data_IF_652558594974
#
_entry.id   IF_652558594974
#
_cell.length_a   1.000
_cell.length_b   1.000
_cell.length_c   1.000
_cell.angle_alpha   90.00
_cell.angle_beta   90.00
_cell.angle_gamma   90.00
#
_symmetry.space_group_name_H-M   'P 1'
#
loop_
_entity.id
_entity.type
_entity.pdbx_description
1 polymer ?
2 non-polymer ?
3 non-polymer ?
4 non-polymer ?
5 non-polymer ?
6 non-polymer ?
7 water ?
#
# COMPACT_ATOMS: atom_id res chain seq x y z
N UNK A 3 -27.70 -18.54 -15.34
CA UNK A 3 -28.51 -17.32 -15.37
C UNK A 3 -29.48 -17.27 -14.22
N UNK A 4 -29.29 -18.16 -13.25
CA UNK A 4 -30.15 -18.20 -12.07
C UNK A 4 -29.94 -16.96 -11.22
N UNK A 5 -31.05 -16.29 -10.87
CA UNK A 5 -30.96 -15.17 -9.94
C UNK A 5 -30.59 -15.65 -8.54
N UNK A 6 -31.03 -16.86 -8.16
CA UNK A 6 -30.59 -17.45 -6.90
C UNK A 6 -29.07 -17.56 -6.84
N UNK A 7 -28.46 -18.14 -7.87
CA UNK A 7 -27.00 -18.17 -7.94
C UNK A 7 -26.42 -16.76 -8.00
N UNK A 8 -27.06 -15.87 -8.75
CA UNK A 8 -26.49 -14.54 -8.99
C UNK A 8 -26.39 -13.73 -7.70
N UNK A 9 -27.42 -13.76 -6.85
CA UNK A 9 -27.33 -13.09 -5.56
C UNK A 9 -26.28 -13.74 -4.68
N UNK A 10 -26.19 -15.06 -4.73
CA UNK A 10 -25.18 -15.78 -3.97
C UNK A 10 -23.77 -15.31 -4.36
N UNK A 11 -23.56 -14.98 -5.64
CA UNK A 11 -22.25 -14.49 -6.07
C UNK A 11 -21.89 -13.17 -5.37
N UNK A 12 -22.88 -12.35 -5.04
CA UNK A 12 -22.60 -11.06 -4.43
C UNK A 12 -22.22 -11.20 -2.96
N UNK A 13 -22.91 -12.07 -2.23
CA UNK A 13 -22.62 -12.29 -0.81
C UNK A 13 -21.53 -13.33 -0.67
N UNK A 14 -20.92 -13.72 -1.79
CA UNK A 14 -19.90 -14.75 -1.81
C UNK A 14 -18.56 -14.19 -1.33
N UNK A 15 -18.00 -14.82 -0.29
CA UNK A 15 -16.69 -14.43 0.22
C UNK A 15 -15.60 -15.34 -0.33
N UNK A 16 -14.39 -14.80 -0.36
CA UNK A 16 -13.19 -15.56 -0.70
C UNK A 16 -12.10 -15.10 0.25
N UNK A 17 -11.33 -16.05 0.76
CA UNK A 17 -10.13 -15.74 1.52
C UNK A 17 -8.92 -15.94 0.62
N UNK A 18 -7.90 -15.11 0.82
CA UNK A 18 -6.67 -15.23 0.08
C UNK A 18 -5.52 -15.32 1.07
N UNK A 19 -4.66 -16.31 0.90
CA UNK A 19 -3.46 -16.46 1.71
C UNK A 19 -2.28 -16.04 0.86
N UNK A 20 -1.36 -15.30 1.47
CA UNK A 20 -0.29 -14.68 0.71
C UNK A 20 0.99 -14.73 1.52
N UNK A 21 2.06 -15.19 0.88
CA UNK A 21 3.40 -15.14 1.43
C UNK A 21 4.25 -14.17 0.64
N UNK A 22 5.39 -13.83 1.22
CA UNK A 22 6.41 -13.12 0.50
C UNK A 22 7.11 -14.07 -0.48
N UNK A 23 7.28 -13.68 -1.75
CA UNK A 23 7.97 -14.57 -2.69
C UNK A 23 9.40 -14.90 -2.26
N UNK A 24 10.01 -14.06 -1.42
CA UNK A 24 11.36 -14.31 -0.92
C UNK A 24 11.36 -15.26 0.27
N UNK A 25 10.20 -15.61 0.80
CA UNK A 25 10.00 -16.48 1.93
C UNK A 25 8.69 -17.23 1.68
N UNK A 26 8.69 -17.99 0.59
CA UNK A 26 7.49 -18.56 -0.02
C UNK A 26 7.12 -19.84 0.70
N UNK A 27 6.37 -19.68 1.78
CA UNK A 27 6.11 -20.74 2.74
C UNK A 27 4.71 -21.31 2.63
N UNK A 28 3.94 -20.92 1.61
CA UNK A 28 2.56 -21.37 1.46
C UNK A 28 2.54 -22.67 0.67
N UNK A 29 2.97 -23.75 1.35
CA UNK A 29 3.15 -25.01 0.67
C UNK A 29 1.81 -25.59 0.28
N UNK A 30 1.77 -26.43 -0.76
CA UNK A 30 0.49 -27.07 -1.11
C UNK A 30 -0.22 -27.71 0.07
N UNK A 31 0.51 -28.42 0.94
CA UNK A 31 -0.14 -29.04 2.09
C UNK A 31 -0.73 -27.99 3.02
N UNK A 32 -0.04 -26.86 3.17
CA UNK A 32 -0.56 -25.82 4.06
C UNK A 32 -1.85 -25.22 3.51
N UNK A 33 -1.90 -24.99 2.20
CA UNK A 33 -3.11 -24.47 1.59
C UNK A 33 -4.29 -25.40 1.75
N UNK A 34 -4.07 -26.71 1.56
CA UNK A 34 -5.15 -27.67 1.79
C UNK A 34 -5.59 -27.66 3.24
N UNK A 35 -4.63 -27.65 4.18
CA UNK A 35 -4.98 -27.59 5.59
C UNK A 35 -5.85 -26.38 5.90
N UNK A 36 -5.43 -25.19 5.42
CA UNK A 36 -6.22 -23.99 5.67
C UNK A 36 -7.60 -24.11 5.07
N UNK A 37 -7.69 -24.62 3.84
CA UNK A 37 -9.01 -24.70 3.20
C UNK A 37 -9.92 -25.67 3.94
N UNK A 38 -9.36 -26.78 4.43
CA UNK A 38 -10.15 -27.67 5.27
C UNK A 38 -10.61 -26.97 6.54
N UNK A 39 -9.77 -26.07 7.08
CA UNK A 39 -10.11 -25.38 8.32
C UNK A 39 -11.33 -24.48 8.20
N UNK A 40 -11.83 -24.23 6.99
CA UNK A 40 -12.95 -23.33 6.79
C UNK A 40 -14.02 -24.00 5.94
N UNK A 41 -13.93 -25.33 5.80
CA UNK A 41 -14.84 -26.12 4.96
C UNK A 41 -14.99 -25.50 3.58
N UNK A 42 -13.86 -25.27 2.92
CA UNK A 42 -13.86 -24.52 1.67
C UNK A 42 -14.56 -25.26 0.55
N UNK A 43 -15.24 -24.50 -0.32
CA UNK A 43 -15.77 -25.06 -1.55
C UNK A 43 -14.65 -25.53 -2.47
N UNK A 44 -13.54 -24.79 -2.53
CA UNK A 44 -12.42 -25.17 -3.37
C UNK A 44 -11.12 -24.56 -2.88
N UNK A 45 -10.11 -24.64 -3.74
CA UNK A 45 -8.78 -24.09 -3.46
C UNK A 45 -8.08 -23.80 -4.77
N UNK A 46 -7.76 -22.53 -5.03
CA UNK A 46 -7.22 -22.11 -6.33
C UNK A 46 -5.89 -21.41 -6.13
N UNK A 47 -4.86 -21.93 -6.78
CA UNK A 47 -3.51 -21.37 -6.64
C UNK A 47 -3.31 -20.19 -7.59
N UNK A 48 -3.03 -19.01 -7.02
CA UNK A 48 -2.68 -17.86 -7.83
C UNK A 48 -1.20 -17.85 -8.16
N UNK A 49 -0.37 -18.38 -7.26
CA UNK A 49 1.06 -18.47 -7.47
C UNK A 49 1.58 -19.56 -6.55
N UNK A 50 2.26 -20.55 -7.13
CA UNK A 50 2.70 -21.69 -6.34
C UNK A 50 3.57 -21.22 -5.18
N UNK A 51 3.27 -21.76 -4.00
CA UNK A 51 4.02 -21.49 -2.77
C UNK A 51 3.83 -20.08 -2.25
N UNK A 52 3.01 -19.25 -2.91
CA UNK A 52 2.95 -17.82 -2.62
C UNK A 52 1.53 -17.36 -2.30
N UNK A 53 0.55 -17.80 -3.07
CA UNK A 53 -0.79 -17.28 -2.85
C UNK A 53 -1.85 -18.21 -3.39
N UNK A 54 -2.96 -18.33 -2.66
CA UNK A 54 -4.08 -19.16 -3.06
C UNK A 54 -5.38 -18.53 -2.60
N UNK A 55 -6.41 -18.73 -3.41
CA UNK A 55 -7.77 -18.33 -3.11
C UNK A 55 -8.54 -19.48 -2.48
N UNK A 56 -9.30 -19.17 -1.44
CA UNK A 56 -10.10 -20.17 -0.74
C UNK A 56 -11.53 -19.65 -0.67
N UNK A 57 -12.39 -20.04 -1.61
CA UNK A 57 -13.80 -19.62 -1.56
C UNK A 57 -14.48 -20.13 -0.30
N UNK A 58 -15.18 -19.28 0.32
CA UNK A 58 -15.76 -19.72 1.58
C UNK A 58 -17.19 -20.20 1.36
N UNK A 59 -17.63 -21.19 2.13
CA UNK A 59 -19.03 -21.60 2.09
C UNK A 59 -19.93 -20.43 2.48
N UNK A 60 -21.03 -20.29 1.75
CA UNK A 60 -21.93 -19.16 1.97
C UNK A 60 -22.53 -19.26 3.36
N UNK A 61 -22.64 -18.12 4.02
CA UNK A 61 -23.14 -18.08 5.38
C UNK A 61 -22.07 -17.98 6.44
N UNK A 62 -20.80 -18.13 6.08
CA UNK A 62 -19.72 -17.94 7.04
C UNK A 62 -19.31 -16.48 7.07
N UNK A 63 -19.35 -15.87 8.26
CA UNK A 63 -18.91 -14.50 8.40
C UNK A 63 -17.42 -14.37 8.08
N UNK A 64 -17.06 -13.20 7.54
CA UNK A 64 -15.66 -12.96 7.23
C UNK A 64 -14.79 -12.99 8.48
N UNK A 65 -15.33 -12.54 9.61
CA UNK A 65 -14.53 -12.55 10.84
C UNK A 65 -14.26 -13.96 11.32
N UNK A 66 -15.21 -14.88 11.12
CA UNK A 66 -14.95 -16.28 11.48
C UNK A 66 -13.82 -16.86 10.66
N UNK A 67 -13.89 -16.71 9.33
CA UNK A 67 -12.85 -17.28 8.47
C UNK A 67 -11.48 -16.70 8.80
N UNK A 68 -11.43 -15.41 9.10
CA UNK A 68 -10.14 -14.79 9.38
C UNK A 68 -9.50 -15.41 10.62
N UNK A 69 -10.28 -15.60 11.68
CA UNK A 69 -9.75 -16.22 12.88
C UNK A 69 -9.35 -17.66 12.64
N UNK A 70 -10.20 -18.43 11.95
CA UNK A 70 -9.89 -19.84 11.69
C UNK A 70 -8.60 -19.96 10.89
N UNK A 71 -8.46 -19.17 9.83
CA UNK A 71 -7.27 -19.28 8.99
C UNK A 71 -6.03 -18.83 9.74
N UNK A 72 -6.13 -17.76 10.52
CA UNK A 72 -4.95 -17.30 11.24
C UNK A 72 -4.54 -18.32 12.30
N UNK A 73 -5.51 -19.02 12.89
CA UNK A 73 -5.18 -20.10 13.82
C UNK A 73 -4.40 -21.21 13.13
N UNK A 74 -4.92 -21.73 12.01
CA UNK A 74 -4.26 -22.82 11.29
C UNK A 74 -2.84 -22.46 10.90
N UNK A 75 -2.60 -21.20 10.53
CA UNK A 75 -1.31 -20.77 10.06
C UNK A 75 -0.43 -20.17 11.14
N UNK A 76 -0.88 -20.19 12.40
CA UNK A 76 -0.18 -19.45 13.45
C UNK A 76 1.31 -19.78 13.43
N UNK A 77 2.13 -18.75 13.36
CA UNK A 77 3.56 -18.93 13.33
C UNK A 77 4.14 -19.06 11.94
N UNK A 78 3.32 -18.99 10.92
CA UNK A 78 3.86 -18.99 9.58
C UNK A 78 3.75 -17.59 8.98
N UNK A 79 4.69 -17.16 8.16
CA UNK A 79 4.67 -15.79 7.62
C UNK A 79 3.76 -15.71 6.41
N UNK A 80 2.47 -15.91 6.67
CA UNK A 80 1.46 -15.93 5.62
C UNK A 80 0.36 -14.97 6.04
N UNK A 81 0.03 -14.04 5.14
CA UNK A 81 -1.03 -13.09 5.38
C UNK A 81 -2.39 -13.69 5.04
N UNK A 82 -3.42 -13.07 5.61
CA UNK A 82 -4.80 -13.50 5.44
C UNK A 82 -5.66 -12.28 5.14
N UNK A 83 -6.40 -12.32 4.03
CA UNK A 83 -7.39 -11.30 3.75
C UNK A 83 -8.69 -12.02 3.37
N UNK A 84 -9.82 -11.41 3.69
CA UNK A 84 -11.13 -11.93 3.33
C UNK A 84 -11.93 -10.79 2.74
N UNK A 85 -12.68 -11.07 1.69
CA UNK A 85 -13.47 -10.04 1.01
C UNK A 85 -14.51 -10.73 0.13
N UNK A 86 -15.49 -9.94 -0.34
CA UNK A 86 -16.42 -10.42 -1.34
C UNK A 86 -15.70 -10.64 -2.67
N UNK A 87 -16.06 -11.70 -3.39
CA UNK A 87 -15.37 -11.99 -4.65
C UNK A 87 -15.70 -10.98 -5.73
N UNK A 88 -16.96 -10.56 -5.82
CA UNK A 88 -17.32 -9.58 -6.84
C UNK A 88 -16.60 -8.26 -6.58
N UNK A 89 -16.09 -7.66 -7.65
CA UNK A 89 -15.44 -6.36 -7.60
C UNK A 89 -14.16 -6.36 -6.76
N UNK A 90 -13.51 -7.51 -6.58
CA UNK A 90 -12.20 -7.46 -5.94
C UNK A 90 -11.12 -6.92 -6.86
N UNK A 91 -11.31 -6.99 -8.17
CA UNK A 91 -10.32 -6.42 -9.08
C UNK A 91 -10.63 -4.94 -9.24
N UNK A 92 -9.69 -4.08 -8.88
CA UNK A 92 -9.95 -2.64 -8.86
C UNK A 92 -9.38 -1.96 -10.10
N UNK A 93 -9.92 -0.77 -10.40
CA UNK A 93 -9.46 -0.03 -11.58
C UNK A 93 -8.74 1.25 -11.24
N UNK A 94 -8.51 1.53 -9.95
CA UNK A 94 -7.66 2.62 -9.50
C UNK A 94 -6.72 2.08 -8.44
N UNK A 95 -5.45 2.44 -8.53
CA UNK A 95 -4.50 2.23 -7.43
C UNK A 95 -4.07 3.59 -6.92
N UNK A 96 -4.11 3.77 -5.61
CA UNK A 96 -3.50 4.95 -5.02
C UNK A 96 -2.58 4.45 -3.90
N UNK A 97 -1.30 4.84 -3.97
CA UNK A 97 -0.25 4.29 -3.13
C UNK A 97 0.63 5.37 -2.55
N UNK A 98 0.89 5.28 -1.25
CA UNK A 98 1.87 6.15 -0.61
C UNK A 98 3.28 5.79 -1.10
N UNK A 99 4.19 6.75 -1.06
CA UNK A 99 5.56 6.45 -1.50
C UNK A 99 6.48 5.98 -0.37
N UNK A 100 6.76 6.85 0.61
CA UNK A 100 7.74 6.56 1.65
C UNK A 100 7.39 5.28 2.41
N UNK A 101 8.36 4.36 2.51
CA UNK A 101 8.22 3.10 3.24
C UNK A 101 7.09 2.24 2.70
N UNK A 102 6.55 2.59 1.52
CA UNK A 102 5.55 1.77 0.86
C UNK A 102 6.08 1.38 -0.52
N UNK A 103 6.09 2.28 -1.49
CA UNK A 103 6.64 1.94 -2.78
C UNK A 103 8.16 1.96 -2.79
N UNK A 104 8.78 2.66 -1.84
CA UNK A 104 10.23 2.70 -1.71
C UNK A 104 10.58 2.24 -0.30
N UNK A 105 11.84 1.84 -0.13
CA UNK A 105 12.25 1.28 1.14
C UNK A 105 12.53 2.29 2.23
N UNK A 106 12.63 3.57 1.89
CA UNK A 106 13.12 4.61 2.78
C UNK A 106 12.06 5.68 3.04
N UNK A 107 12.40 6.58 3.97
CA UNK A 107 11.68 7.83 4.20
C UNK A 107 12.54 8.93 3.60
N UNK A 108 12.01 9.60 2.57
CA UNK A 108 12.80 10.62 1.89
C UNK A 108 13.24 11.72 2.86
N UNK A 109 12.39 12.06 3.84
CA UNK A 109 12.72 13.13 4.77
C UNK A 109 13.89 12.72 5.66
N UNK A 110 13.94 11.44 6.07
CA UNK A 110 15.03 10.97 6.90
C UNK A 110 16.33 10.92 6.10
N UNK A 111 16.24 10.54 4.82
CA UNK A 111 17.45 10.47 4.00
C UNK A 111 18.02 11.87 3.75
N UNK A 112 17.16 12.85 3.51
CA UNK A 112 17.65 14.22 3.40
C UNK A 112 18.23 14.70 4.72
N UNK A 113 17.62 14.30 5.85
CA UNK A 113 18.12 14.71 7.15
C UNK A 113 19.56 14.24 7.37
N UNK A 114 19.91 13.07 6.85
CA UNK A 114 21.28 12.59 6.94
C UNK A 114 22.26 13.62 6.38
N UNK A 115 21.91 14.22 5.24
CA UNK A 115 22.77 15.22 4.63
C UNK A 115 22.93 16.47 5.49
N UNK A 116 22.07 16.67 6.48
CA UNK A 116 22.25 17.73 7.47
C UNK A 116 22.84 17.19 8.77
N UNK A 117 23.27 15.94 8.78
CA UNK A 117 23.80 15.34 10.00
C UNK A 117 22.77 15.18 11.09
N UNK A 118 21.51 14.98 10.72
CA UNK A 118 20.42 14.93 11.69
C UNK A 118 19.47 13.77 11.41
N UNK A 119 19.98 12.67 10.86
CA UNK A 119 19.12 11.54 10.52
C UNK A 119 18.36 11.02 11.74
N UNK A 120 19.07 10.76 12.85
CA UNK A 120 18.42 10.14 13.99
C UNK A 120 17.37 11.05 14.61
N UNK A 121 17.71 12.34 14.75
CA UNK A 121 16.76 13.30 15.30
C UNK A 121 15.49 13.32 14.45
N UNK A 122 15.65 13.47 13.14
CA UNK A 122 14.49 13.59 12.27
C UNK A 122 13.75 12.26 12.18
N UNK A 123 14.48 11.15 12.13
CA UNK A 123 13.83 9.84 12.01
C UNK A 123 12.98 9.51 13.23
N UNK A 124 13.37 10.01 14.41
CA UNK A 124 12.53 9.78 15.58
C UNK A 124 11.20 10.52 15.45
N UNK A 125 11.22 11.72 14.87
CA UNK A 125 9.98 12.46 14.65
C UNK A 125 9.13 11.76 13.60
N UNK A 126 9.77 11.36 12.49
CA UNK A 126 9.08 10.62 11.44
C UNK A 126 8.38 9.40 12.00
N UNK A 127 9.05 8.65 12.87
CA UNK A 127 8.43 7.46 13.43
C UNK A 127 7.18 7.81 14.23
N UNK A 128 7.22 8.88 15.03
CA UNK A 128 6.04 9.24 15.80
C UNK A 128 4.92 9.74 14.88
N UNK A 129 5.27 10.43 13.80
CA UNK A 129 4.25 10.88 12.85
C UNK A 129 3.63 9.69 12.14
N UNK A 130 4.44 8.69 11.79
CA UNK A 130 3.90 7.54 11.10
C UNK A 130 2.98 6.72 12.01
N UNK A 131 3.27 6.68 13.31
CA UNK A 131 2.44 5.94 14.26
C UNK A 131 1.18 6.69 14.69
N UNK A 132 1.06 7.99 14.40
CA UNK A 132 -0.09 8.78 14.80
C UNK A 132 0.07 9.53 16.10
N UNK A 133 1.26 9.54 16.68
CA UNK A 133 1.47 10.21 17.95
C UNK A 133 1.61 11.73 17.82
N UNK A 134 1.89 12.22 16.62
CA UNK A 134 1.90 13.64 16.33
C UNK A 134 1.25 13.85 14.98
N UNK A 135 0.59 15.00 14.82
CA UNK A 135 -0.06 15.29 13.55
C UNK A 135 0.99 15.50 12.45
N UNK A 136 0.61 15.10 11.24
CA UNK A 136 1.55 15.09 10.12
C UNK A 136 2.10 16.49 9.82
N UNK A 137 1.21 17.47 9.64
CA UNK A 137 1.68 18.78 9.17
C UNK A 137 2.68 19.42 10.11
N UNK A 138 2.44 19.53 11.42
CA UNK A 138 3.48 20.14 12.26
C UNK A 138 4.76 19.30 12.30
N UNK A 139 4.64 17.98 12.20
CA UNK A 139 5.84 17.14 12.14
C UNK A 139 6.62 17.38 10.86
N UNK A 140 5.93 17.55 9.73
CA UNK A 140 6.62 17.84 8.48
C UNK A 140 7.34 19.17 8.56
N UNK A 141 6.67 20.22 9.08
CA UNK A 141 7.30 21.53 9.19
C UNK A 141 8.53 21.48 10.07
N UNK A 142 8.42 20.79 11.21
CA UNK A 142 9.54 20.68 12.14
C UNK A 142 10.73 20.02 11.48
N UNK A 143 10.50 18.92 10.75
CA UNK A 143 11.60 18.18 10.15
C UNK A 143 12.20 18.94 8.98
N UNK A 144 11.36 19.49 8.11
CA UNK A 144 11.88 20.18 6.93
C UNK A 144 12.66 21.43 7.32
N UNK A 145 12.28 22.06 8.43
CA UNK A 145 13.00 23.25 8.89
C UNK A 145 14.47 22.95 9.12
N UNK A 146 14.79 21.71 9.48
CA UNK A 146 16.16 21.33 9.75
C UNK A 146 16.96 21.07 8.48
N UNK A 147 16.29 21.09 7.33
CA UNK A 147 16.95 21.00 6.04
C UNK A 147 17.35 22.36 5.48
N UNK A 148 17.04 23.44 6.18
CA UNK A 148 17.36 24.77 5.68
C UNK A 148 18.83 24.85 5.30
N UNK A 149 19.10 25.38 4.11
CA UNK A 149 20.46 25.62 3.67
C UNK A 149 21.10 24.50 2.88
N UNK A 150 20.53 23.30 2.88
CA UNK A 150 21.09 22.24 2.05
C UNK A 150 21.04 22.67 0.59
N UNK A 151 22.11 22.42 -0.17
CA UNK A 151 22.08 22.76 -1.60
C UNK A 151 21.15 21.84 -2.36
N UNK A 152 20.54 22.40 -3.41
CA UNK A 152 19.57 21.62 -4.18
C UNK A 152 20.19 20.36 -4.77
N UNK A 153 21.51 20.30 -4.95
CA UNK A 153 22.14 19.12 -5.52
C UNK A 153 21.95 17.88 -4.66
N UNK A 154 21.57 18.05 -3.40
CA UNK A 154 21.47 16.92 -2.47
C UNK A 154 20.31 15.99 -2.83
N UNK A 155 19.26 16.51 -3.48
CA UNK A 155 18.12 15.66 -3.79
C UNK A 155 18.54 14.53 -4.72
N UNK A 156 19.06 14.87 -5.91
CA UNK A 156 19.50 13.83 -6.85
C UNK A 156 20.52 12.90 -6.22
N UNK A 157 21.39 13.44 -5.37
CA UNK A 157 22.36 12.60 -4.69
C UNK A 157 21.65 11.53 -3.87
N UNK A 158 20.67 11.94 -3.05
CA UNK A 158 19.94 10.98 -2.24
C UNK A 158 19.20 9.99 -3.13
N UNK A 159 18.50 10.50 -4.14
CA UNK A 159 17.68 9.66 -5.01
C UNK A 159 18.55 8.60 -5.69
N UNK A 160 19.67 9.04 -6.27
CA UNK A 160 20.50 8.12 -7.05
C UNK A 160 21.18 7.08 -6.17
N UNK A 161 21.56 7.44 -4.96
CA UNK A 161 22.40 6.57 -4.16
C UNK A 161 21.71 5.87 -3.00
N UNK A 162 20.59 6.37 -2.50
CA UNK A 162 20.03 5.74 -1.30
C UNK A 162 18.59 5.29 -1.40
N UNK A 163 17.87 5.58 -2.48
CA UNK A 163 16.47 5.17 -2.60
C UNK A 163 16.40 3.86 -3.37
N UNK A 164 15.62 2.91 -2.85
CA UNK A 164 15.41 1.62 -3.48
C UNK A 164 13.92 1.31 -3.55
N UNK A 165 13.53 0.65 -4.64
CA UNK A 165 12.14 0.28 -4.87
C UNK A 165 11.75 -0.95 -4.05
N UNK A 166 10.58 -0.89 -3.44
CA UNK A 166 10.07 -2.01 -2.68
C UNK A 166 9.79 -3.17 -3.63
N UNK A 167 10.21 -4.40 -3.29
CA UNK A 167 9.94 -5.55 -4.15
C UNK A 167 8.45 -5.67 -4.50
N UNK A 168 8.18 -6.00 -5.75
CA UNK A 168 6.83 -6.22 -6.21
C UNK A 168 6.14 -4.97 -6.74
N UNK A 169 6.72 -3.79 -6.55
CA UNK A 169 6.08 -2.55 -6.90
C UNK A 169 5.85 -2.36 -8.40
N UNK A 170 6.92 -2.47 -9.19
CA UNK A 170 6.74 -2.34 -10.65
C UNK A 170 5.78 -3.38 -11.18
N UNK A 171 5.87 -4.62 -10.71
CA UNK A 171 4.94 -5.64 -11.18
C UNK A 171 3.51 -5.30 -10.80
N UNK A 172 3.29 -4.76 -9.60
CA UNK A 172 1.94 -4.36 -9.20
C UNK A 172 1.40 -3.29 -10.13
N UNK A 173 2.16 -2.20 -10.28
CA UNK A 173 1.70 -1.06 -11.08
C UNK A 173 1.52 -1.48 -12.54
N UNK A 174 2.55 -2.11 -13.13
CA UNK A 174 2.47 -2.48 -14.54
C UNK A 174 1.38 -3.51 -14.81
N UNK A 175 1.17 -4.47 -13.88
CA UNK A 175 0.10 -5.43 -14.10
C UNK A 175 -1.28 -4.79 -14.02
N UNK A 176 -1.53 -3.91 -13.03
CA UNK A 176 -2.86 -3.31 -13.09
C UNK A 176 -3.03 -2.40 -14.29
N UNK A 177 -1.96 -1.75 -14.74
CA UNK A 177 -2.06 -0.91 -15.93
C UNK A 177 -2.35 -1.74 -17.17
N UNK A 178 -1.69 -2.91 -17.27
CA UNK A 178 -1.99 -3.85 -18.35
C UNK A 178 -3.48 -4.20 -18.38
N UNK A 179 -4.11 -4.22 -17.22
CA UNK A 179 -5.53 -4.54 -17.11
C UNK A 179 -6.40 -3.29 -17.01
N UNK A 180 -5.88 -2.16 -17.45
CA UNK A 180 -6.73 -1.00 -17.63
C UNK A 180 -6.90 -0.13 -16.41
N UNK A 181 -6.12 -0.35 -15.36
CA UNK A 181 -6.30 0.44 -14.16
C UNK A 181 -5.52 1.75 -14.25
N UNK A 182 -5.98 2.74 -13.48
CA UNK A 182 -5.31 4.03 -13.38
C UNK A 182 -4.56 4.04 -12.06
N UNK A 183 -3.28 4.43 -12.09
CA UNK A 183 -2.41 4.29 -10.91
C UNK A 183 -1.76 5.63 -10.55
N UNK A 184 -1.80 5.97 -9.25
CA UNK A 184 -1.33 7.25 -8.75
C UNK A 184 -0.48 7.06 -7.50
N UNK A 185 0.65 7.73 -7.47
CA UNK A 185 1.58 7.75 -6.34
C UNK A 185 1.32 9.04 -5.56
N UNK A 186 0.78 8.93 -4.34
CA UNK A 186 0.49 10.12 -3.53
C UNK A 186 1.36 10.08 -2.29
N UNK A 187 1.90 11.22 -1.92
CA UNK A 187 2.89 11.21 -0.86
C UNK A 187 2.79 12.48 -0.04
N UNK A 188 3.02 12.33 1.26
CA UNK A 188 3.34 13.46 2.11
C UNK A 188 4.74 13.94 1.94
N UNK A 189 5.55 13.18 1.19
CA UNK A 189 6.91 13.58 0.82
C UNK A 189 6.91 14.58 -0.31
N UNK A 190 7.97 14.54 -1.13
CA UNK A 190 8.30 15.68 -1.98
C UNK A 190 8.27 15.33 -3.45
N UNK A 191 7.77 16.29 -4.24
CA UNK A 191 7.65 16.09 -5.68
C UNK A 191 8.99 15.80 -6.35
N UNK A 192 10.08 16.36 -5.84
CA UNK A 192 11.38 16.05 -6.41
C UNK A 192 11.69 14.57 -6.32
N UNK A 193 11.11 13.87 -5.35
CA UNK A 193 11.27 12.43 -5.26
C UNK A 193 10.18 11.67 -6.03
N UNK A 194 8.91 12.06 -5.85
CA UNK A 194 7.83 11.27 -6.45
C UNK A 194 7.87 11.32 -7.98
N UNK A 195 8.30 12.43 -8.57
CA UNK A 195 8.36 12.47 -10.04
C UNK A 195 9.29 11.39 -10.57
N UNK A 196 10.49 11.29 -10.01
CA UNK A 196 11.43 10.26 -10.44
C UNK A 196 10.94 8.86 -10.09
N UNK A 197 10.48 8.66 -8.86
CA UNK A 197 10.04 7.33 -8.44
C UNK A 197 8.84 6.88 -9.25
N UNK A 198 7.88 7.77 -9.47
CA UNK A 198 6.69 7.40 -10.24
C UNK A 198 7.07 6.89 -11.61
N UNK A 199 8.07 7.49 -12.24
CA UNK A 199 8.42 7.10 -13.60
C UNK A 199 9.28 5.84 -13.63
N UNK A 200 10.13 5.62 -12.61
CA UNK A 200 10.82 4.34 -12.51
C UNK A 200 9.82 3.20 -12.36
N UNK A 201 8.84 3.37 -11.48
CA UNK A 201 7.92 2.27 -11.21
C UNK A 201 6.91 2.12 -12.35
N UNK A 202 6.44 3.22 -12.91
CA UNK A 202 5.46 3.20 -13.98
C UNK A 202 4.07 3.73 -13.63
N UNK A 203 3.96 4.62 -12.63
CA UNK A 203 2.67 5.20 -12.26
C UNK A 203 2.17 6.16 -13.33
N UNK A 204 0.85 6.28 -13.43
CA UNK A 204 0.23 7.24 -14.34
C UNK A 204 0.41 8.67 -13.84
N UNK A 205 0.36 8.90 -12.54
CA UNK A 205 0.59 10.25 -12.06
C UNK A 205 1.10 10.20 -10.63
N UNK A 206 1.62 11.33 -10.16
CA UNK A 206 2.04 11.49 -8.77
C UNK A 206 1.56 12.83 -8.21
N UNK A 207 1.46 12.90 -6.90
CA UNK A 207 1.08 14.15 -6.23
C UNK A 207 1.69 14.17 -4.84
N UNK A 208 2.46 15.22 -4.54
CA UNK A 208 3.17 15.28 -3.27
C UNK A 208 3.34 16.73 -2.86
N UNK A 209 3.91 16.92 -1.67
CA UNK A 209 4.33 18.24 -1.22
C UNK A 209 5.56 18.71 -1.99
N UNK A 210 5.94 19.97 -1.77
CA UNK A 210 7.00 20.60 -2.55
C UNK A 210 7.92 21.38 -1.64
N UNK A 211 9.21 21.09 -1.72
CA UNK A 211 10.21 21.83 -0.96
C UNK A 211 10.44 23.19 -1.60
N UNK A 212 10.52 24.23 -0.78
CA UNK A 212 10.80 25.57 -1.27
C UNK A 212 12.30 25.77 -1.31
N UNK A 213 12.79 26.50 -2.31
CA UNK A 213 14.21 26.82 -2.42
C UNK A 213 14.36 28.28 -2.83
N UNK A 214 15.53 28.83 -2.57
CA UNK A 214 15.85 30.21 -2.96
C UNK A 214 16.53 30.28 -4.32
N UNK A 215 16.54 29.18 -5.07
CA UNK A 215 17.26 29.07 -6.31
C UNK A 215 18.49 28.19 -6.22
N UNK A 216 19.10 28.11 -5.07
CA UNK A 216 20.29 27.29 -4.90
C UNK A 216 20.22 26.39 -3.68
N UNK A 217 19.57 26.85 -2.60
CA UNK A 217 19.50 26.10 -1.36
C UNK A 217 18.04 25.94 -0.93
N UNK A 218 17.78 24.89 -0.15
CA UNK A 218 16.45 24.73 0.42
C UNK A 218 16.22 25.80 1.46
N UNK A 219 15.00 26.32 1.50
CA UNK A 219 14.68 27.29 2.54
C UNK A 219 14.36 26.64 3.88
N UNK A 220 14.11 25.34 3.90
CA UNK A 220 13.61 24.75 5.12
C UNK A 220 12.11 24.85 5.30
N UNK A 221 11.38 25.20 4.25
CA UNK A 221 9.92 25.23 4.32
C UNK A 221 9.33 24.44 3.17
N UNK A 222 8.03 24.22 3.27
CA UNK A 222 7.26 23.46 2.31
C UNK A 222 6.21 24.38 1.71
N UNK A 223 5.88 24.16 0.44
CA UNK A 223 4.84 24.95 -0.22
C UNK A 223 3.53 24.87 0.54
N UNK A 224 2.96 26.04 0.81
CA UNK A 224 1.61 26.10 1.36
C UNK A 224 0.59 25.83 0.27
N UNK A 225 -0.48 25.09 0.57
CA UNK A 225 -0.76 24.41 1.83
C UNK A 225 -0.14 23.04 1.88
N UNK A 226 0.05 22.49 3.06
CA UNK A 226 0.68 21.18 3.21
C UNK A 226 -0.34 20.09 2.94
N UNK A 227 0.06 19.08 2.17
CA UNK A 227 -0.83 17.97 1.85
C UNK A 227 -0.64 16.86 2.87
N UNK A 228 -1.69 16.55 3.62
CA UNK A 228 -1.61 15.48 4.61
C UNK A 228 -2.64 14.39 4.41
N UNK A 229 -3.28 13.99 5.50
CA UNK A 229 -4.23 12.89 5.47
C UNK A 229 -5.41 13.22 4.57
N UNK A 230 -5.98 14.42 4.72
CA UNK A 230 -7.17 14.75 3.93
C UNK A 230 -6.83 14.93 2.46
N UNK A 231 -5.64 15.44 2.16
CA UNK A 231 -5.23 15.59 0.78
C UNK A 231 -5.18 14.25 0.05
N UNK A 232 -4.77 13.18 0.74
CA UNK A 232 -4.81 11.86 0.11
C UNK A 232 -6.26 11.41 -0.14
N UNK A 233 -7.17 11.70 0.79
CA UNK A 233 -8.59 11.38 0.59
C UNK A 233 -9.14 12.17 -0.59
N UNK A 234 -8.83 13.46 -0.64
CA UNK A 234 -9.34 14.31 -1.70
C UNK A 234 -8.78 13.88 -3.07
N UNK A 235 -7.53 13.44 -3.11
CA UNK A 235 -6.97 13.03 -4.38
C UNK A 235 -7.62 11.74 -4.89
N UNK A 236 -7.91 10.80 -3.98
CA UNK A 236 -8.64 9.59 -4.39
C UNK A 236 -10.02 9.97 -4.93
N UNK A 237 -10.74 10.85 -4.24
CA UNK A 237 -12.04 11.32 -4.74
C UNK A 237 -11.88 11.94 -6.12
N UNK A 238 -10.87 12.79 -6.28
CA UNK A 238 -10.65 13.47 -7.57
C UNK A 238 -10.36 12.48 -8.68
N UNK A 239 -9.47 11.50 -8.42
CA UNK A 239 -9.13 10.54 -9.46
C UNK A 239 -10.36 9.75 -9.87
N UNK A 240 -11.15 9.32 -8.88
CA UNK A 240 -12.28 8.45 -9.18
C UNK A 240 -13.31 9.20 -10.02
N UNK A 241 -13.62 10.43 -9.61
CA UNK A 241 -14.56 11.23 -10.39
C UNK A 241 -14.04 11.43 -11.81
N UNK A 242 -12.76 11.74 -11.96
CA UNK A 242 -12.19 12.03 -13.28
C UNK A 242 -12.20 10.81 -14.19
N UNK A 243 -12.03 9.60 -13.66
CA UNK A 243 -12.07 8.39 -14.48
C UNK A 243 -13.47 7.81 -14.55
N UNK A 244 -14.47 8.50 -14.01
CA UNK A 244 -15.82 8.01 -14.06
C UNK A 244 -16.11 6.80 -13.20
N UNK A 245 -15.44 6.67 -12.06
CA UNK A 245 -15.72 5.60 -11.11
C UNK A 245 -16.00 6.23 -9.75
N UNK A 246 -15.95 5.43 -8.69
CA UNK A 246 -16.07 5.89 -7.31
C UNK A 246 -14.90 5.33 -6.50
N UNK A 247 -14.68 5.82 -5.26
CA UNK A 247 -13.58 5.25 -4.45
C UNK A 247 -13.75 3.76 -4.17
N UNK A 248 -14.96 3.20 -4.32
CA UNK A 248 -15.14 1.77 -4.15
C UNK A 248 -14.38 0.96 -5.18
N UNK A 249 -14.08 1.57 -6.33
CA UNK A 249 -13.35 0.94 -7.42
C UNK A 249 -11.85 1.08 -7.27
N UNK A 250 -11.36 1.55 -6.13
CA UNK A 250 -9.93 1.75 -5.95
C UNK A 250 -9.38 0.80 -4.89
N UNK A 251 -8.09 0.49 -5.04
CA UNK A 251 -7.30 -0.12 -3.98
C UNK A 251 -6.28 0.92 -3.52
N UNK A 252 -6.24 1.17 -2.21
CA UNK A 252 -5.32 2.12 -1.60
C UNK A 252 -4.37 1.37 -0.67
N UNK A 253 -3.13 1.82 -0.59
CA UNK A 253 -2.11 1.14 0.23
C UNK A 253 -1.18 2.16 0.85
N UNK A 254 -0.89 1.98 2.13
CA UNK A 254 0.15 2.79 2.75
C UNK A 254 0.53 2.14 4.05
N UNK A 255 1.40 2.82 4.79
CA UNK A 255 1.94 2.27 6.02
C UNK A 255 1.73 3.16 7.24
N UNK A 256 1.26 4.40 7.07
CA UNK A 256 1.30 5.38 8.14
C UNK A 256 -0.08 5.89 8.52
N UNK A 257 -0.12 6.58 9.66
CA UNK A 257 -1.37 7.13 10.17
C UNK A 257 -2.04 8.05 9.16
N UNK A 258 -1.25 8.82 8.42
CA UNK A 258 -1.83 9.76 7.48
C UNK A 258 -2.33 9.08 6.20
N UNK A 259 -2.12 7.77 6.04
CA UNK A 259 -2.72 7.01 4.94
C UNK A 259 -4.08 6.44 5.28
N UNK A 260 -4.51 6.53 6.54
CA UNK A 260 -5.71 5.82 6.95
C UNK A 260 -6.97 6.40 6.34
N UNK A 261 -6.97 7.69 5.99
CA UNK A 261 -8.12 8.25 5.31
C UNK A 261 -8.38 7.59 3.97
N UNK A 262 -7.35 7.52 3.12
CA UNK A 262 -7.55 6.92 1.82
C UNK A 262 -7.71 5.40 1.94
N UNK A 263 -7.02 4.78 2.91
CA UNK A 263 -7.21 3.36 3.12
C UNK A 263 -8.66 3.04 3.48
N UNK A 264 -9.25 3.85 4.35
CA UNK A 264 -10.61 3.55 4.79
C UNK A 264 -11.65 3.93 3.73
N UNK A 265 -11.37 4.95 2.90
CA UNK A 265 -12.35 5.34 1.89
C UNK A 265 -12.36 4.34 0.72
N UNK A 266 -11.20 3.87 0.31
CA UNK A 266 -11.09 2.98 -0.83
C UNK A 266 -11.90 1.70 -0.61
N UNK A 267 -12.40 1.14 -1.72
CA UNK A 267 -13.09 -0.14 -1.63
C UNK A 267 -12.21 -1.24 -1.04
N UNK A 268 -10.92 -1.22 -1.37
CA UNK A 268 -9.95 -2.10 -0.73
C UNK A 268 -8.81 -1.24 -0.16
N UNK A 269 -8.66 -1.26 1.16
CA UNK A 269 -7.62 -0.49 1.83
C UNK A 269 -6.68 -1.43 2.57
N UNK A 270 -5.40 -1.29 2.26
CA UNK A 270 -4.36 -2.22 2.72
C UNK A 270 -3.33 -1.46 3.55
N UNK A 271 -3.16 -1.86 4.80
CA UNK A 271 -2.03 -1.40 5.59
C UNK A 271 -0.87 -2.35 5.34
N UNK A 272 0.19 -1.85 4.73
CA UNK A 272 1.32 -2.67 4.29
C UNK A 272 2.48 -2.51 5.27
N UNK A 273 2.82 -3.60 5.97
CA UNK A 273 3.96 -3.60 6.90
C UNK A 273 3.88 -2.42 7.86
N UNK A 274 2.69 -2.17 8.38
CA UNK A 274 2.44 -1.06 9.28
C UNK A 274 2.67 -1.52 10.72
N UNK A 275 3.01 -0.56 11.57
CA UNK A 275 3.09 -0.81 13.01
C UNK A 275 1.70 -1.10 13.55
N UNK A 276 1.59 -1.75 14.72
CA UNK A 276 0.28 -2.26 15.17
C UNK A 276 -0.81 -1.20 15.26
N UNK A 277 -0.48 0.02 15.69
CA UNK A 277 -1.53 1.02 15.88
C UNK A 277 -2.15 1.43 14.55
N UNK A 278 -1.36 1.46 13.48
CA UNK A 278 -1.90 1.77 12.16
C UNK A 278 -2.64 0.58 11.57
N UNK A 279 -2.02 -0.61 11.61
CA UNK A 279 -2.70 -1.80 11.08
C UNK A 279 -4.01 -2.08 11.80
N UNK A 280 -4.11 -1.73 13.08
CA UNK A 280 -5.37 -1.94 13.80
C UNK A 280 -6.53 -1.18 13.17
N UNK A 281 -6.25 -0.13 12.40
CA UNK A 281 -7.31 0.74 11.90
C UNK A 281 -7.61 0.50 10.43
N UNK A 282 -7.00 -0.51 9.81
CA UNK A 282 -7.28 -0.89 8.44
C UNK A 282 -8.00 -2.23 8.43
N UNK A 283 -8.92 -2.40 7.49
CA UNK A 283 -9.66 -3.66 7.42
C UNK A 283 -8.84 -4.77 6.80
N UNK A 284 -7.81 -4.45 6.03
CA UNK A 284 -6.88 -5.41 5.45
C UNK A 284 -5.44 -5.07 5.80
N UNK A 285 -4.68 -6.08 6.19
CA UNK A 285 -3.27 -5.89 6.49
C UNK A 285 -2.43 -6.92 5.76
N UNK A 286 -1.28 -6.48 5.29
CA UNK A 286 -0.26 -7.33 4.69
C UNK A 286 0.99 -7.09 5.51
N UNK A 287 1.37 -8.07 6.33
CA UNK A 287 2.55 -7.97 7.18
C UNK A 287 3.74 -8.76 6.64
N UNK A 288 3.53 -9.71 5.74
CA UNK A 288 4.59 -10.57 5.24
C UNK A 288 4.86 -10.40 3.76
N UNK A 289 3.81 -10.36 2.93
CA UNK A 289 3.99 -10.26 1.48
C UNK A 289 4.69 -8.98 1.06
N UNK A 290 5.09 -8.96 -0.22
CA UNK A 290 5.60 -7.72 -0.80
C UNK A 290 4.45 -7.11 -1.61
N UNK A 291 4.77 -6.18 -2.51
CA UNK A 291 3.67 -5.49 -3.19
C UNK A 291 2.91 -6.38 -4.16
N UNK A 292 3.49 -7.51 -4.62
CA UNK A 292 2.67 -8.49 -5.34
C UNK A 292 1.48 -8.97 -4.52
N UNK A 293 1.52 -8.83 -3.19
CA UNK A 293 0.34 -9.20 -2.42
C UNK A 293 -0.90 -8.47 -2.92
N UNK A 294 -0.75 -7.22 -3.36
CA UNK A 294 -1.93 -6.47 -3.79
C UNK A 294 -2.50 -7.00 -5.10
N UNK A 295 -1.67 -7.65 -5.91
CA UNK A 295 -2.19 -8.32 -7.10
C UNK A 295 -2.99 -9.56 -6.70
N UNK A 296 -2.45 -10.36 -5.78
CA UNK A 296 -3.17 -11.54 -5.31
C UNK A 296 -4.47 -11.16 -4.61
N UNK A 297 -4.47 -10.06 -3.85
CA UNK A 297 -5.71 -9.57 -3.23
C UNK A 297 -6.80 -9.40 -4.29
N UNK A 298 -6.41 -8.90 -5.44
CA UNK A 298 -7.34 -8.61 -6.52
C UNK A 298 -7.65 -9.83 -7.37
N UNK A 299 -7.11 -10.99 -7.04
CA UNK A 299 -7.42 -12.20 -7.78
C UNK A 299 -6.54 -12.51 -8.97
N UNK A 300 -5.49 -11.73 -9.20
CA UNK A 300 -4.60 -12.01 -10.32
C UNK A 300 -3.81 -13.28 -10.07
N UNK A 301 -3.62 -14.06 -11.14
CA UNK A 301 -2.73 -15.20 -11.15
C UNK A 301 -1.38 -14.75 -11.66
N UNK A 302 -0.33 -15.46 -11.24
CA UNK A 302 1.01 -15.08 -11.68
C UNK A 302 1.11 -15.08 -13.21
N UNK A 303 0.28 -15.88 -13.88
CA UNK A 303 0.29 -15.90 -15.34
C UNK A 303 -0.15 -14.56 -15.93
N UNK A 304 -1.03 -13.83 -15.22
CA UNK A 304 -1.47 -12.52 -15.68
C UNK A 304 -0.42 -11.42 -15.52
N UNK A 305 0.66 -11.67 -14.80
CA UNK A 305 1.59 -10.60 -14.47
C UNK A 305 2.36 -10.13 -15.68
N UNK A 306 2.73 -8.85 -15.67
CA UNK A 306 3.76 -8.32 -16.55
C UNK A 306 5.10 -8.71 -15.96
N UNK A 307 5.90 -9.47 -16.71
CA UNK A 307 7.17 -9.97 -16.17
C UNK A 307 8.36 -9.14 -16.64
X LIG B 1 21.44 20.74 16.34
X LIG B 1 22.42 19.81 15.99
X LIG B 1 20.14 20.45 15.58
X LIG B 1 19.02 20.81 16.36
X LIG B 1 18.20 19.74 16.74
X LIG B 1 18.72 19.12 18.04
X LIG B 1 19.75 18.22 17.75
X LIG C 1 -11.06 -17.90 -7.03
X LIG C 1 -9.78 -17.97 -7.62
X LIG C 1 -12.09 -17.61 -8.13
X LIG C 1 -11.45 -17.20 -9.31
X LIG C 1 -12.93 -18.86 -8.39
X LIG C 1 -13.71 -19.12 -7.25
X LIG D 1 2.12 21.67 -3.15
X LIG D 1 2.52 20.81 -4.19
X LIG D 1 0.58 21.63 -3.05
X LIG D 1 0.13 22.37 -1.96
X LIG E 1 9.05 -1.45 2.87
X LIG E 1 9.66 -0.81 3.97
X LIG E 1 7.65 -1.97 3.19
X LIG E 1 7.51 -3.32 2.83
X LIG F 1 1.55 -20.97 -10.21
X LIG F 1 2.66 -20.09 -10.22
X LIG F 1 0.53 -20.75 -11.35
X LIG F 1 -0.67 -21.36 -10.94
X LIG F 1 0.33 -19.25 -11.59
X LIG F 1 -0.60 -18.96 -12.60
X LIG G 1 4.54 6.13 4.18
X LIG H 1 10.29 19.03 -4.02
X LIG I 1 -0.42 1.01 -20.13
#
# INVERSE_FOLDING_TARGET
GPGSMLLSMSQQVSLVATLIANPAKAALAPSLGIKASAAVNATGLYWLADDIACDIPLPLGMEASEADASLRATLDGAPIDVVVQEQERRRKKILIADMDSTMIGQECIDELAEEAGLRDHVAAITARAMNGEIAFEPALRERVALLKGLPLSVIDKVISTRITLTPGGPQLVRTMRKHGAYTALVSGGFTSFTRRIAEMIGFNEERANRLIDDGTRLTGTVAEPILGREAKVEKLVEIAERVGLTPEDAIAVGDGANDLGMIQLAGTGVALHAKPAVAAQAKMRIDHGDLTALLYIQGYRKADFVQ
PEG C1 O1 C2 O2 C3 C4 O4
GOL C1 O1 C2 O2 C3 O3
EDO C1 O1 C2 O2
EDO C1 O1 C2 O2
GOL C1 O1 C2 O2 C3 O3
MG MG
CL CL
CL CL
#
